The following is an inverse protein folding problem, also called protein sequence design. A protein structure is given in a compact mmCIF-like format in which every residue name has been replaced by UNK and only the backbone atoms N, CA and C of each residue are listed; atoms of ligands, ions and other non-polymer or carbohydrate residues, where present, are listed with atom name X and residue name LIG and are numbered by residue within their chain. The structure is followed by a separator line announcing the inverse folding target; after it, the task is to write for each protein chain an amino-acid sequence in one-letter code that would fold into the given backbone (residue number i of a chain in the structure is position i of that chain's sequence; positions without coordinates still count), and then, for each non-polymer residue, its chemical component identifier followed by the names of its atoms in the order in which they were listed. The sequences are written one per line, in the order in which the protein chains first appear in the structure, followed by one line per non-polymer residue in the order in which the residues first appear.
data_IF_110619444917
#
_entry.id   IF_110619444917
#
_cell.length_a   1.000
_cell.length_b   1.000
_cell.length_c   1.000
_cell.angle_alpha   90.00
_cell.angle_beta   90.00
_cell.angle_gamma   90.00
#
_symmetry.space_group_name_H-M   'P 1'
#
loop_
_entity.id
_entity.type
_entity.pdbx_description
1 polymer ?
#
# COMPACT_ATOMS: atom_id res chain seq x y z
N UNK A 1 9.35 9.46 30.10
CA UNK A 1 9.72 9.94 29.14
C UNK A 1 8.47 10.72 28.29
N UNK A 2 8.91 11.39 26.90
CA UNK A 2 7.72 12.02 26.16
C UNK A 2 7.66 10.41 25.30
N UNK A 3 5.75 10.45 25.50
CA UNK A 3 5.24 9.67 24.78
C UNK A 3 5.03 9.63 23.46
N UNK A 4 5.79 8.43 22.43
CA UNK A 4 5.28 8.82 21.12
C UNK A 4 4.47 8.47 20.36
N UNK A 5 2.93 8.04 21.17
CA UNK A 5 1.69 7.62 20.91
C UNK A 5 1.23 9.00 19.49
N UNK A 6 1.09 9.79 20.31
CA UNK A 6 0.61 10.35 19.44
C UNK A 6 1.69 10.94 17.56
N UNK A 7 3.22 10.65 18.01
CA UNK A 7 3.84 10.50 16.29
C UNK A 7 3.30 9.11 15.64
N UNK A 8 3.19 8.14 16.81
CA UNK A 8 2.74 6.84 15.89
C UNK A 8 1.65 6.97 15.43
N UNK A 9 0.56 7.85 16.20
CA UNK A 9 -0.74 7.84 14.98
C UNK A 9 -0.49 9.04 13.89
N UNK A 10 -0.01 9.75 14.05
CA UNK A 10 0.06 10.93 12.76
C UNK A 10 1.10 10.03 12.01
N UNK A 11 1.92 8.87 11.95
CA UNK A 11 2.61 8.41 10.88
C UNK A 11 1.69 7.36 10.42
N UNK A 12 0.94 6.60 11.45
CA UNK A 12 0.04 5.47 10.58
C UNK A 12 -0.83 6.17 9.77
N UNK A 13 -1.38 7.33 10.14
CA UNK A 13 -1.99 8.38 9.28
C UNK A 13 -1.59 8.70 7.62
N UNK A 14 -0.58 9.10 7.48
CA UNK A 14 0.70 9.07 6.77
C UNK A 14 1.01 7.93 5.60
N UNK A 15 1.10 6.88 6.45
CA UNK A 15 0.90 5.36 5.24
C UNK A 15 0.15 5.04 4.44
N UNK A 16 -1.48 5.53 5.75
CA UNK A 16 -2.58 5.57 5.15
C UNK A 16 -2.91 6.40 4.14
N UNK A 17 -2.04 7.58 3.96
CA UNK A 17 -2.78 8.28 2.82
C UNK A 17 -1.84 7.91 1.37
N UNK A 18 -0.21 7.64 1.60
CA UNK A 18 0.72 7.18 0.45
C UNK A 18 -0.10 5.84 0.22
N UNK A 19 -1.00 4.69 0.69
CA UNK A 19 -1.38 3.57 0.84
C UNK A 19 -3.02 4.35 -0.61
N UNK A 20 -3.64 5.24 -0.28
CA UNK A 20 -4.87 5.86 -1.02
C UNK A 20 -4.28 6.44 -1.73
N UNK A 21 -3.29 6.73 -1.96
CA UNK A 21 -2.83 7.48 -3.43
C UNK A 21 -2.35 6.51 -4.49
N UNK A 22 -1.86 5.48 -3.87
CA UNK A 22 -1.15 4.08 -4.57
C UNK A 22 -2.25 3.68 -5.14
N UNK A 23 -3.51 2.93 -4.42
CA UNK A 23 -4.75 2.64 -5.00
C UNK A 23 -5.21 3.62 -5.97
N UNK A 24 -5.30 4.82 -5.87
CA UNK A 24 -5.89 5.49 -7.06
C UNK A 24 -5.02 5.73 -8.36
N UNK A 25 -3.65 5.08 -7.74
CA UNK A 25 -2.71 5.58 -9.16
C UNK A 25 -3.20 3.77 -10.08
N UNK A 26 -3.06 2.79 -9.37
CA UNK A 26 -3.57 1.52 -9.70
C UNK A 26 -5.00 1.74 -10.48
N UNK A 27 -6.00 2.02 -9.95
CA UNK A 27 -7.35 2.43 -10.38
C UNK A 27 -7.32 3.02 -11.66
N UNK A 28 -6.54 4.28 -11.77
CA UNK A 28 -6.53 4.49 -13.16
C UNK A 28 -5.48 3.81 -13.91
N UNK A 29 -4.82 2.79 -14.05
CA UNK A 29 -4.32 1.98 -14.21
C UNK A 29 -4.83 0.87 -15.24
N UNK A 30 -6.20 0.46 -14.58
CA UNK A 30 -7.00 -0.66 -14.57
C UNK A 30 -8.07 -0.05 -15.61
N UNK A 31 -8.36 1.41 -14.93
CA UNK A 31 -9.56 2.09 -16.01
C UNK A 31 -8.90 1.86 -17.73
N UNK A 32 -7.81 2.75 -17.84
CA UNK A 32 -7.02 2.64 -18.98
C UNK A 32 -6.86 1.20 -19.44
N UNK A 33 -6.56 0.15 -19.02
CA UNK A 33 -6.43 -1.32 -19.34
C UNK A 33 -7.88 -1.90 -19.68
N UNK A 34 -8.94 -1.17 -19.13
CA UNK A 34 -9.96 -2.27 -19.69
C UNK A 34 -10.58 -1.29 -20.94
N UNK A 35 -10.30 -0.04 -21.22
CA UNK A 35 -10.66 0.84 -22.39
C UNK A 35 -9.84 0.06 -23.33
N UNK A 36 -8.89 -0.37 -22.99
CA UNK A 36 -7.95 -0.97 -24.02
C UNK A 36 -8.55 -2.41 -24.63
N UNK A 37 -8.65 -3.17 -23.43
CA UNK A 37 -9.33 -4.28 -23.88
C UNK A 37 -10.27 -4.51 -24.65
N UNK A 38 -11.44 -3.49 -24.47
CA UNK A 38 -12.57 -3.29 -25.21
C UNK A 38 -12.39 -2.71 -26.89
N UNK A 39 -11.26 -2.09 -26.60
CA UNK A 39 -10.61 -1.46 -28.40
C UNK A 39 -10.46 -2.59 -28.79
N UNK A 40 -10.09 -3.30 -28.62
CA UNK A 40 -9.30 -4.86 -29.28
C UNK A 40 -9.95 -5.54 -29.40
N UNK A 41 -10.79 -5.90 -28.02
CA UNK A 41 -12.29 -6.72 -28.48
C UNK A 41 -13.30 -6.52 -30.27
N UNK A 42 -13.28 -5.14 -30.13
CA UNK A 42 -14.38 -4.12 -31.11
C UNK A 42 -13.42 -4.05 -32.48
N UNK A 43 -12.47 -4.53 -32.58
CA UNK A 43 -11.44 -4.33 -33.92
C UNK A 43 -12.03 -5.85 -33.94
N UNK A 44 -11.51 -6.62 -33.19
CA UNK A 44 -11.77 -8.34 -33.85
C UNK A 44 -13.01 -8.47 -34.35
N UNK A 45 -14.14 -7.94 -33.50
CA UNK A 45 -15.14 -8.26 -33.99
C UNK A 45 -15.68 -7.45 -35.62
N UNK A 46 -15.04 -6.08 -35.63
CA UNK A 46 -15.33 -5.66 -36.86
C UNK A 46 -14.45 -6.52 -38.17
N UNK A 47 -13.34 -7.17 -37.76
CA UNK A 47 -12.66 -7.78 -38.71
C UNK A 47 -13.22 -8.95 -39.22
N UNK A 48 -13.70 -9.70 -38.02
CA UNK A 48 -14.52 -10.98 -38.52
C UNK A 48 -15.94 -10.52 -39.53
N UNK A 49 -16.43 -9.33 -39.66
CA UNK A 49 -17.36 -8.94 -40.07
C UNK A 49 -16.75 -8.13 -41.43
N UNK A 50 -15.76 -7.75 -41.37
CA UNK A 50 -15.26 -7.22 -42.99
C UNK A 50 -14.52 -8.63 -43.73
N UNK A 51 -14.42 -9.54 -43.00
CA UNK A 51 -13.87 -11.08 -43.54
C UNK A 51 -15.00 -11.63 -44.29
N UNK A 52 -15.84 -11.49 -43.47
CA UNK A 52 -17.12 -12.58 -44.03
C UNK A 52 -17.96 -11.94 -44.94
N UNK A 53 -17.81 -10.49 -45.20
CA UNK A 53 -18.14 -10.14 -46.17
C UNK A 53 -17.66 -9.71 -47.67
N UNK A 54 -18.44 -10.03 -48.65
CA UNK A 54 -18.13 -10.52 -49.57
C UNK A 54 -17.62 -8.98 -50.52
N UNK A 55 -17.30 -7.64 -49.65
CA UNK A 55 -17.52 -6.52 -50.45
C UNK A 55 -16.18 -5.81 -50.30
N UNK A 56 -15.28 -5.83 -51.18
CA UNK A 56 -13.63 -5.46 -50.86
C UNK A 56 -14.00 -4.13 -50.28
N UNK A 57 -14.69 -2.62 -50.53
CA UNK A 57 -15.33 -1.50 -50.16
C UNK A 57 -15.46 -2.35 -48.28
N UNK A 58 -15.51 -3.18 -47.56
CA UNK A 58 -15.54 -3.36 -46.12
C UNK A 58 -14.32 -3.58 -45.77
N UNK A 59 -13.36 -4.21 -46.48
CA UNK A 59 -12.04 -4.60 -46.27
C UNK A 59 -11.33 -2.92 -46.11
N UNK A 60 -11.44 -2.46 -46.91
CA UNK A 60 -10.66 -0.80 -47.13
C UNK A 60 -11.47 -0.14 -45.75
N UNK A 61 -12.31 0.21 -45.52
CA UNK A 61 -12.80 0.61 -44.50
C UNK A 61 -12.12 -0.05 -43.37
N UNK A 62 -12.40 -0.92 -42.83
CA UNK A 62 -11.88 -1.69 -41.72
C UNK A 62 -10.24 -1.95 -41.78
N UNK A 63 -9.62 -1.28 -43.06
CA UNK A 63 -7.87 -1.17 -42.57
C UNK A 63 -7.48 0.54 -42.32
N UNK A 64 -8.19 1.02 -42.56
CA UNK A 64 -8.57 2.58 -42.51
C UNK A 64 -8.73 2.57 -40.72
N UNK A 65 -10.32 1.91 -40.03
CA UNK A 65 -10.36 1.77 -39.36
C UNK A 65 -9.36 1.04 -38.06
N UNK A 66 -8.87 0.37 -38.29
CA UNK A 66 -7.85 -0.34 -37.94
C UNK A 66 -6.57 0.24 -37.13
N UNK A 67 -6.17 1.06 -38.11
CA UNK A 67 -5.00 1.81 -37.92
C UNK A 67 -5.17 2.94 -37.03
N UNK A 68 -6.68 3.48 -36.57
CA UNK A 68 -6.75 4.36 -35.91
C UNK A 68 -7.18 3.75 -34.59
N UNK A 69 -7.69 2.66 -33.95
CA UNK A 69 -7.58 1.53 -32.98
C UNK A 69 -6.22 1.97 -32.50
N UNK A 70 -5.37 1.16 -33.81
CA UNK A 70 -3.71 0.70 -33.40
C UNK A 70 -3.31 2.22 -32.51
N UNK A 71 -3.29 3.34 -33.13
CA UNK A 71 -3.07 4.66 -32.89
C UNK A 71 -3.65 4.58 -31.72
N UNK A 72 -4.82 4.71 -31.36
CA UNK A 72 -5.19 4.84 -29.96
C UNK A 72 -5.11 4.05 -29.09
N UNK A 73 -4.76 2.72 -29.15
CA UNK A 73 -4.07 1.81 -28.20
C UNK A 73 -2.68 2.00 -27.52
N UNK A 74 -1.88 2.73 -28.79
CA UNK A 74 -0.37 3.03 -28.51
C UNK A 74 -0.36 4.54 -27.42
N UNK A 75 -1.54 5.39 -28.15
CA UNK A 75 -1.89 6.21 -26.70
C UNK A 75 -2.20 6.06 -25.50
N UNK A 76 -3.12 5.14 -25.09
CA UNK A 76 -3.48 4.41 -24.17
C UNK A 76 -1.98 3.69 -23.43
N UNK A 77 -1.58 2.82 -24.09
CA UNK A 77 0.14 2.29 -23.74
C UNK A 77 1.12 3.48 -22.92
N UNK A 78 1.04 4.65 -23.70
CA UNK A 78 2.18 5.63 -23.36
C UNK A 78 0.89 6.41 -21.89
N UNK A 79 0.21 6.05 -22.15
CA UNK A 79 -0.79 6.84 -20.59
C UNK A 79 -0.14 6.03 -19.82
N UNK A 80 -0.54 4.30 -19.73
CA UNK A 80 -0.40 3.61 -18.50
C UNK A 80 0.91 3.78 -18.40
N UNK A 81 2.21 3.41 -19.11
CA UNK A 81 3.57 4.03 -18.79
C UNK A 81 3.91 5.30 -18.38
N UNK A 82 3.43 5.94 -18.07
CA UNK A 82 3.59 7.22 -17.28
C UNK A 82 3.08 7.20 -15.58
N UNK A 83 2.30 6.59 -15.91
CA UNK A 83 1.34 6.45 -14.38
C UNK A 83 1.99 4.82 -13.76
N UNK A 84 2.83 4.16 -14.52
CA UNK A 84 3.35 3.02 -14.00
C UNK A 84 4.84 4.24 -13.18
N UNK A 85 5.60 4.53 -13.89
CA UNK A 85 6.56 5.94 -13.30
C UNK A 85 6.20 6.04 -11.68
N UNK A 86 4.69 6.39 -12.30
CA UNK A 86 4.49 7.56 -10.68
C UNK A 86 3.63 6.08 -9.60
N UNK A 87 3.57 5.21 -9.85
CA UNK A 87 3.35 3.92 -8.83
C UNK A 87 4.69 3.37 -8.65
N UNK A 88 5.71 3.52 -9.42
CA UNK A 88 7.28 3.06 -8.79
C UNK A 88 7.38 4.02 -7.55
N UNK A 89 7.14 5.35 -7.96
CA UNK A 89 7.28 6.79 -7.18
C UNK A 89 6.56 6.80 -5.81
N UNK A 90 5.21 6.28 -6.20
CA UNK A 90 4.22 6.34 -5.01
C UNK A 90 4.56 5.12 -3.95
N UNK A 91 5.11 3.54 -4.62
CA UNK A 91 5.63 2.83 -3.77
C UNK A 91 6.68 2.95 -2.91
N UNK A 92 7.84 3.28 -3.50
CA UNK A 92 9.19 4.04 -2.84
C UNK A 92 8.87 5.04 -1.65
N UNK A 93 7.88 5.83 -1.52
CA UNK A 93 7.61 7.28 -0.81
C UNK A 93 6.43 6.07 -0.14
N UNK A 94 5.86 5.11 -0.05
CA UNK A 94 4.91 4.68 0.87
C UNK A 94 6.15 3.26 2.01
N UNK A 95 7.35 2.98 1.05
CA UNK A 95 8.42 2.12 2.22
C UNK A 95 9.11 3.06 2.95
N UNK A 96 9.28 4.43 2.37
CA UNK A 96 9.65 5.12 3.47
C UNK A 96 8.87 5.47 4.50
N UNK A 97 7.72 6.00 4.06
CA UNK A 97 6.50 6.51 4.95
C UNK A 97 6.30 5.25 6.05
N UNK A 98 6.20 3.73 5.59
CA UNK A 98 6.02 2.94 6.86
C UNK A 98 7.28 2.21 7.81
N UNK A 99 8.70 2.69 7.34
CA UNK A 99 9.84 2.67 7.62
C UNK A 99 9.89 3.49 8.55
N UNK A 100 9.49 4.48 8.84
CA UNK A 100 9.34 5.86 9.81
C UNK A 100 8.26 5.37 10.82
N UNK A 101 7.09 5.02 10.24
CA UNK A 101 6.29 4.53 11.08
C UNK A 101 7.09 3.15 12.20
N UNK A 102 7.51 2.07 11.69
CA UNK A 102 8.11 0.97 12.37
C UNK A 102 8.56 1.19 13.56
N UNK A 103 9.58 2.62 12.84
CA UNK A 103 10.96 3.22 13.73
C UNK A 103 10.00 3.42 14.95
N UNK A 104 9.19 4.75 14.93
CA UNK A 104 8.68 5.13 16.03
C UNK A 104 7.83 3.94 17.05
N UNK A 105 7.22 2.93 16.28
CA UNK A 105 6.96 1.77 17.10
C UNK A 105 8.34 1.15 17.76
N UNK A 106 8.83 0.81 17.23
CA UNK A 106 9.68 0.11 17.89
C UNK A 106 10.67 0.76 18.94
N UNK A 107 10.83 2.32 19.42
CA UNK A 107 11.01 3.17 19.94
C UNK A 107 10.28 2.83 20.90
N UNK A 108 9.11 3.53 20.88
CA UNK A 108 8.12 3.62 21.71
C UNK A 108 7.89 2.16 22.71
N UNK A 109 7.76 0.63 21.93
CA UNK A 109 8.02 -0.53 22.68
C UNK A 109 8.89 -0.85 23.09
N UNK A 110 10.05 -0.44 23.30
CA UNK A 110 11.63 -0.54 24.22
C UNK A 110 11.45 0.07 25.24
N UNK A 111 10.67 1.40 24.96
CA UNK A 111 10.72 2.53 25.72
C UNK A 111 9.45 1.72 27.41
N UNK A 112 8.07 0.82 26.49
CA UNK A 112 7.32 0.76 27.34
C UNK A 112 7.78 -0.42 28.17
N UNK A 113 8.55 -1.13 27.73
CA UNK A 113 9.46 -2.48 27.90
C UNK A 113 10.28 -2.29 29.16
N UNK A 114 11.00 -1.21 29.22
CA UNK A 114 12.32 -0.54 30.19
C UNK A 114 11.21 -0.44 31.53
N UNK A 115 10.22 0.47 31.29
CA UNK A 115 9.18 1.28 32.34
C UNK A 115 8.30 0.19 33.43
N UNK A 116 8.23 -1.14 32.05
CA UNK A 116 7.49 -2.43 32.93
C UNK A 116 8.71 -3.05 33.80
N UNK A 117 9.79 -3.32 32.87
CA UNK A 117 11.11 -3.98 33.69
C UNK A 117 11.28 -2.90 35.28
N UNK A 118 11.18 -1.84 34.95
CA UNK A 118 11.66 -1.02 35.88
C UNK A 118 10.66 -1.02 37.62
N UNK A 119 9.41 -0.76 37.03
CA UNK A 119 8.01 -1.46 38.12
C UNK A 119 7.78 -2.64 37.93
N UNK A 120 8.28 -3.96 37.18
CA UNK A 120 8.78 -5.15 38.00
C UNK A 120 9.82 -5.46 38.89
N UNK A 121 10.61 -4.65 38.53
CA UNK A 121 11.92 -4.65 39.59
C UNK A 121 11.77 -4.11 41.61
N UNK A 122 10.58 -2.55 41.12
CA UNK A 122 10.45 -2.29 42.42
C UNK A 122 8.98 -3.05 42.77
N UNK A 123 8.03 -3.44 42.21
CA UNK A 123 7.30 -4.40 42.48
C UNK A 123 7.72 -5.39 43.60
N UNK A 124 8.88 -6.81 42.99
CA UNK A 124 9.90 -7.36 43.36
C UNK A 124 10.36 -7.58 45.02
N UNK A 125 11.44 -5.80 44.66
CA UNK A 125 11.78 -5.85 45.96
C UNK A 125 10.99 -5.24 47.18
N UNK A 126 10.04 -4.99 46.75
CA UNK A 126 8.76 -4.72 47.88
C UNK A 126 8.09 -5.67 48.16
N UNK A 127 7.89 -6.96 47.57
CA UNK A 127 7.29 -8.20 47.84
C UNK A 127 8.73 -8.78 48.73
N UNK A 128 9.87 -8.50 48.74
CA UNK A 128 11.03 -9.50 49.26
C UNK A 128 11.14 -8.94 50.42
N UNK A 129 11.29 -7.94 50.78
CA UNK A 129 11.05 -6.68 52.06
C UNK A 129 10.13 -7.27 53.03
N UNK A 130 8.11 -7.43 52.46
CA UNK A 130 7.32 -8.30 53.43
C UNK A 130 7.51 -9.50 53.78
N UNK A 131 8.03 -9.96 52.65
CA UNK A 131 8.28 -11.86 52.81
C UNK A 131 9.41 -11.75 53.97
N UNK A 132 10.65 -10.89 54.46
CA UNK A 132 11.74 -11.01 55.25
C UNK A 132 10.70 -10.09 56.35
N UNK A 133 10.19 -9.22 56.71
CA UNK A 133 9.48 -9.04 57.88
C UNK A 133 8.55 -10.05 58.15
N UNK A 134 7.54 -10.41 57.37
CA UNK A 134 6.84 -11.38 57.92
C UNK A 134 7.37 -12.79 58.61
N UNK A 135 8.59 -13.00 57.94
CA UNK A 135 9.58 -13.95 58.24
C UNK A 135 10.06 -14.24 59.62
N UNK A 136 10.47 -13.06 60.49
CA UNK A 136 11.06 -12.43 60.91
C UNK A 136 9.66 -12.15 62.23
N UNK A 137 8.55 -11.65 62.17
CA UNK A 137 7.67 -11.81 62.65
C UNK A 137 7.04 -13.49 63.29
N UNK A 138 7.25 -14.10 62.93
CA UNK A 138 6.82 -15.57 62.74
C UNK A 138 7.92 -15.86 64.27
N UNK A 139 9.61 -15.97 63.85
CA UNK A 139 10.83 -16.55 64.37
C UNK A 139 10.89 -15.61 65.87
N UNK A 140 10.20 -14.61 65.56
CA UNK A 140 10.11 -13.85 67.33
C UNK A 140 8.98 -14.52 68.30
N UNK A 141 7.80 -15.15 67.40
CA UNK A 141 6.79 -15.55 68.40
C UNK A 141 7.17 -17.03 68.87
#
# INVERSE_FOLDING_TARGET
MADLEPLIRLRKFRVEEKQKILAELFRQVEILEGRRRVIIEEVDRERKLAEDGTNIEALVTFAAYSSRMAAEIDRLDGQIKKIDVRIEKAQDDMREAFSEQKKAQIIQQRRDDEDQAATDAKENKNLDEIGIEVFRRNDDQ
#
